data_IF_687320841470
#
_entry.id   IF_687320841470
#
_cell.length_a   1.000
_cell.length_b   1.000
_cell.length_c   1.000
_cell.angle_alpha   90.00
_cell.angle_beta   90.00
_cell.angle_gamma   90.00
#
_symmetry.space_group_name_H-M   'P 1'
#
loop_
_entity.id
_entity.type
_entity.pdbx_description
1 polymer ?
#
# COMPACT_ATOMS: atom_id res chain seq x y z
N UNK A 1 51.14 16.45 5.66
CA UNK A 1 50.10 17.36 5.23
C UNK A 1 49.59 16.97 4.23
N UNK A 2 48.40 15.71 3.93
CA UNK A 2 48.92 15.32 2.51
C UNK A 2 47.35 14.18 2.35
N UNK A 3 46.31 14.73 3.06
CA UNK A 3 44.69 14.16 3.67
C UNK A 3 43.77 14.84 3.26
N UNK A 4 44.29 16.06 2.45
CA UNK A 4 42.99 17.12 2.70
C UNK A 4 42.49 16.86 1.65
N UNK A 5 43.45 16.67 0.01
CA UNK A 5 43.22 16.72 -1.43
C UNK A 5 42.43 15.13 -2.10
N UNK A 6 42.42 14.23 -1.24
CA UNK A 6 41.84 13.26 -1.77
C UNK A 6 40.07 13.24 -1.57
N UNK A 7 39.51 13.40 -0.75
CA UNK A 7 38.66 14.73 -0.74
C UNK A 7 37.80 15.16 -2.01
N UNK A 8 38.08 15.40 -2.88
CA UNK A 8 37.91 16.55 -3.84
C UNK A 8 37.78 16.11 -5.07
N UNK A 9 38.25 14.89 -5.30
CA UNK A 9 38.58 14.30 -7.07
C UNK A 9 37.19 13.52 -6.91
N UNK A 10 36.26 13.00 -5.88
CA UNK A 10 34.91 11.67 -5.91
C UNK A 10 34.16 12.60 -5.49
N UNK A 11 34.01 13.97 -4.93
CA UNK A 11 33.05 14.29 -4.48
C UNK A 11 32.00 15.05 -5.55
N UNK A 12 30.59 14.22 -6.09
CA UNK A 12 29.37 14.80 -6.41
C UNK A 12 29.43 16.09 -6.78
N UNK A 13 29.71 16.80 -7.97
CA UNK A 13 29.41 18.15 -8.36
C UNK A 13 27.86 18.58 -7.67
N UNK A 14 27.60 19.86 -7.33
CA UNK A 14 26.63 20.30 -6.57
C UNK A 14 25.56 20.23 -7.52
N UNK A 15 25.65 19.99 -9.13
CA UNK A 15 24.56 19.82 -10.10
C UNK A 15 24.49 18.30 -10.21
N UNK A 16 25.36 17.10 -10.08
CA UNK A 16 25.69 15.94 -9.68
C UNK A 16 24.61 15.46 -8.52
N UNK A 17 24.73 16.09 -7.36
CA UNK A 17 24.07 15.66 -6.41
C UNK A 17 22.55 16.06 -6.64
N UNK A 18 22.12 17.22 -6.82
CA UNK A 18 20.81 17.97 -7.35
C UNK A 18 20.71 16.90 -8.43
N UNK A 19 20.95 16.34 -9.20
CA UNK A 19 20.57 15.73 -10.19
C UNK A 19 19.93 14.12 -9.48
N UNK A 20 21.25 13.66 -9.03
CA UNK A 20 20.80 12.09 -8.60
C UNK A 20 19.83 12.65 -7.30
N UNK A 21 19.10 13.57 -6.48
CA UNK A 21 18.42 13.82 -6.04
C UNK A 21 17.06 13.83 -6.32
N UNK A 22 16.99 14.62 -7.82
CA UNK A 22 15.84 14.71 -8.45
C UNK A 22 15.26 13.48 -8.60
N UNK A 23 16.37 12.35 -9.55
CA UNK A 23 16.25 11.21 -9.98
C UNK A 23 15.77 10.12 -8.69
N UNK A 24 16.28 9.86 -7.41
CA UNK A 24 15.78 9.25 -6.19
C UNK A 24 13.94 9.76 -5.92
N UNK A 25 14.39 11.27 -6.07
CA UNK A 25 12.66 12.14 -5.68
C UNK A 25 11.56 11.32 -6.63
N UNK A 26 11.80 11.38 -7.92
CA UNK A 26 11.10 10.70 -8.73
C UNK A 26 10.74 9.74 -9.14
N UNK A 27 11.24 8.47 -8.61
CA UNK A 27 11.25 7.12 -8.40
C UNK A 27 10.85 6.52 -7.18
N UNK A 28 10.98 7.48 -6.09
CA UNK A 28 10.05 7.23 -4.70
C UNK A 28 8.82 7.67 -5.25
N UNK A 29 8.35 8.75 -5.92
CA UNK A 29 7.32 8.97 -6.57
C UNK A 29 6.39 7.93 -7.32
N UNK A 30 7.39 7.42 -7.94
CA UNK A 30 6.55 6.03 -9.19
C UNK A 30 6.08 5.17 -8.47
N UNK A 31 7.24 4.58 -7.66
CA UNK A 31 6.93 3.52 -6.65
C UNK A 31 5.78 3.87 -5.46
N UNK A 32 5.54 5.11 -5.13
CA UNK A 32 4.41 5.13 -4.25
C UNK A 32 3.35 5.04 -5.33
N UNK A 33 2.88 6.04 -6.00
CA UNK A 33 2.14 5.59 -6.82
C UNK A 33 1.41 4.02 -7.79
N UNK A 34 2.18 3.23 -7.76
CA UNK A 34 2.16 2.14 -8.09
C UNK A 34 1.68 1.28 -7.41
N UNK A 35 2.28 1.45 -5.96
CA UNK A 35 1.65 1.02 -4.36
C UNK A 35 0.14 1.81 -3.99
N UNK A 36 0.18 2.81 -4.08
CA UNK A 36 -1.46 3.30 -4.39
C UNK A 36 -1.82 2.68 -5.17
N UNK A 37 -1.80 2.63 -6.60
CA UNK A 37 -2.42 1.99 -7.46
C UNK A 37 -3.07 0.39 -7.11
N UNK A 38 -1.39 -0.17 -6.71
CA UNK A 38 -2.18 -1.96 -6.54
C UNK A 38 -2.84 -2.17 -5.20
N UNK A 39 -2.81 -1.48 -4.51
CA UNK A 39 -2.67 -2.25 -2.98
C UNK A 39 -4.20 -1.62 -3.21
N UNK A 40 -4.92 -1.02 -3.21
CA UNK A 40 -6.61 -0.81 -3.62
C UNK A 40 -7.47 -1.82 -4.48
N UNK A 41 -6.72 -2.53 -5.69
CA UNK A 41 -7.11 -3.55 -6.57
C UNK A 41 -6.91 -4.71 -5.68
N UNK A 42 -5.83 -5.52 -4.93
CA UNK A 42 -5.45 -6.23 -4.16
C UNK A 42 -6.40 -6.64 -3.45
N UNK A 43 -6.75 -5.47 -2.32
CA UNK A 43 -7.97 -5.52 -1.03
C UNK A 43 -8.89 -6.15 -1.42
N UNK A 44 -9.65 -5.70 -2.86
CA UNK A 44 -10.83 -5.81 -3.10
C UNK A 44 -10.77 -7.05 -3.43
N UNK A 45 -9.74 -7.46 -4.30
CA UNK A 45 -9.93 -9.03 -5.10
C UNK A 45 -9.36 -10.22 -4.40
N UNK A 46 -8.95 -9.93 -3.32
CA UNK A 46 -8.99 -10.69 -2.27
C UNK A 46 -9.45 -10.64 -1.06
N UNK A 47 -10.39 -9.62 -0.73
CA UNK A 47 -11.53 -9.34 0.23
C UNK A 47 -12.56 -10.39 -0.53
N UNK A 48 -12.92 -9.74 -1.58
CA UNK A 48 -13.94 -10.87 -1.96
C UNK A 48 -13.63 -11.89 -2.85
N UNK A 49 -12.94 -12.52 -3.54
CA UNK A 49 -12.47 -13.93 -2.91
C UNK A 49 -12.41 -15.11 -2.15
N UNK A 50 -12.00 -14.12 -0.60
CA UNK A 50 -12.21 -14.51 0.28
C UNK A 50 -13.40 -14.63 0.79
N UNK A 51 -14.40 -13.74 0.92
CA UNK A 51 -15.81 -13.48 1.27
C UNK A 51 -16.64 -14.78 0.65
N UNK A 52 -16.09 -15.35 -0.84
CA UNK A 52 -16.42 -16.14 -1.44
C UNK A 52 -16.26 -17.46 -0.71
N UNK A 53 -15.30 -17.69 0.01
CA UNK A 53 -14.98 -19.01 0.90
C UNK A 53 -15.80 -19.51 1.69
N UNK A 54 -16.52 -18.23 2.29
CA UNK A 54 -16.67 -18.39 3.61
C UNK A 54 -18.19 -18.54 3.62
N UNK A 55 -19.05 -19.42 4.09
CA UNK A 55 -20.72 -19.73 3.86
C UNK A 55 -21.01 -19.16 5.01
N UNK A 56 -20.97 -19.02 6.18
CA UNK A 56 -21.60 -18.07 6.87
C UNK A 56 -21.07 -16.85 7.36
N UNK A 57 -22.01 -15.93 7.83
CA UNK A 57 -21.63 -14.45 8.12
C UNK A 57 -20.58 -14.31 9.16
N UNK A 58 -19.44 -14.93 9.52
CA UNK A 58 -18.60 -15.18 11.19
C UNK A 58 -17.68 -13.95 10.84
N UNK A 59 -16.47 -13.34 11.82
CA UNK A 59 -15.83 -12.27 11.94
C UNK A 59 -14.77 -12.30 10.67
N UNK A 60 -14.50 -13.56 9.92
CA UNK A 60 -13.88 -14.00 8.85
C UNK A 60 -14.37 -13.64 7.39
N UNK A 61 -15.24 -13.65 7.49
CA UNK A 61 -16.03 -13.42 6.08
C UNK A 61 -16.27 -11.78 6.74
N UNK A 62 -16.61 -11.28 7.42
CA UNK A 62 -16.62 -9.97 7.87
C UNK A 62 -15.46 -9.01 7.82
N UNK A 63 -14.21 -9.76 8.10
CA UNK A 63 -13.16 -8.69 7.63
C UNK A 63 -12.52 -9.27 6.39
N UNK A 64 -12.80 -10.36 5.55
CA UNK A 64 -12.65 -9.98 4.21
C UNK A 64 -13.26 -9.13 3.37
N UNK A 65 -15.00 -9.06 3.57
CA UNK A 65 -15.80 -7.61 3.13
C UNK A 65 -14.92 -6.39 3.64
N UNK A 66 -14.62 -6.45 5.01
CA UNK A 66 -13.96 -4.98 5.22
C UNK A 66 -12.70 -4.34 4.74
N UNK A 67 -11.96 -5.79 4.31
CA UNK A 67 -10.68 -5.98 3.42
C UNK A 67 -11.41 -5.21 1.72
N UNK A 68 -12.03 -5.74 1.27
CA UNK A 68 -13.18 -5.41 0.27
C UNK A 68 -13.53 -4.02 0.22
N UNK A 69 -13.74 -3.51 1.41
CA UNK A 69 -14.08 -2.35 1.30
C UNK A 69 -13.27 -1.39 1.85
N UNK A 70 -12.11 -1.56 2.06
CA UNK A 70 -10.74 -0.78 2.26
C UNK A 70 -10.05 -0.55 1.29
N UNK A 71 -10.11 -1.43 0.21
CA UNK A 71 -9.46 -1.12 -1.32
C UNK A 71 -10.03 -0.29 -1.98
N UNK A 72 -11.93 0.08 -1.61
CA UNK A 72 -12.84 0.41 -2.55
C UNK A 72 -12.20 1.98 -2.30
N UNK A 73 -12.35 2.08 -0.73
CA UNK A 73 -12.08 3.82 -0.22
C UNK A 73 -10.59 3.87 -0.85
N UNK A 74 -9.62 3.19 -1.31
CA UNK A 74 -8.08 3.44 -1.64
C UNK A 74 -8.23 4.11 -2.82
N UNK A 75 -9.03 3.20 -3.37
CA UNK A 75 -9.53 3.35 -5.13
C UNK A 75 -9.98 4.63 -5.47
N UNK A 76 -11.21 5.14 -4.53
CA UNK A 76 -11.92 6.13 -4.73
C UNK A 76 -10.82 7.68 -4.49
N UNK A 77 -10.28 7.08 -3.41
CA UNK A 77 -9.29 8.13 -2.95
C UNK A 77 -8.26 8.51 -3.94
N UNK A 78 -8.07 7.44 -4.72
CA UNK A 78 -6.93 7.44 -5.97
C UNK A 78 -7.48 8.56 -6.76
N UNK A 79 -8.93 8.01 -7.53
CA UNK A 79 -9.35 8.87 -8.02
C UNK A 79 -9.69 10.21 -8.08
N UNK A 80 -9.47 10.51 -6.82
CA UNK A 80 -10.31 11.75 -6.27
C UNK A 80 -8.76 12.59 -6.10
N UNK A 81 -7.96 12.18 -5.76
CA UNK A 81 -6.42 12.40 -5.60
C UNK A 81 -5.98 12.77 -7.61
N UNK A 82 -6.20 12.02 -8.66
CA UNK A 82 -6.06 12.77 -10.00
C UNK A 82 -6.87 13.31 -10.33
N UNK A 83 -8.09 13.08 -10.63
CA UNK A 83 -8.83 14.75 -10.55
C UNK A 83 -9.40 15.94 -9.99
N UNK A 84 -8.33 15.94 -8.96
CA UNK A 84 -8.41 17.21 -8.31
C UNK A 84 -7.26 17.60 -7.64
N UNK A 85 -6.64 18.17 -8.30
CA UNK A 85 -4.83 18.30 -7.94
C UNK A 85 -4.99 19.21 -6.99
N UNK A 86 -5.28 20.43 -6.48
CA UNK A 86 -5.79 21.07 -5.54
C UNK A 86 -6.27 20.98 -4.30
N UNK A 87 -6.38 19.55 -3.80
CA UNK A 87 -6.75 18.79 -3.14
C UNK A 87 -6.05 18.75 -1.98
N UNK A 88 -6.62 19.00 -0.89
CA UNK A 88 -5.43 19.17 0.44
C UNK A 88 -4.64 17.48 0.49
N UNK A 89 -3.41 17.16 0.01
CA UNK A 89 -2.85 15.91 -0.01
C UNK A 89 -2.90 15.46 1.13
N UNK A 90 -2.72 16.29 2.40
CA UNK A 90 -2.92 15.24 3.85
C UNK A 90 -3.89 15.11 3.99
N UNK A 91 -5.09 15.14 3.66
CA UNK A 91 -6.22 14.67 3.89
C UNK A 91 -6.79 13.41 3.02
N UNK A 92 -6.00 13.49 1.78
CA UNK A 92 -6.01 12.06 0.81
C UNK A 92 -5.15 10.92 1.49
N UNK A 93 -3.66 11.64 1.88
CA UNK A 93 -2.80 11.05 2.84
C UNK A 93 -3.56 9.87 3.87
N UNK A 94 -4.04 10.56 4.25
CA UNK A 94 -4.91 10.07 5.85
C UNK A 94 -5.62 9.14 5.94
N UNK A 95 -7.08 9.35 4.65
CA UNK A 95 -7.88 8.45 4.33
C UNK A 95 -6.66 7.20 3.58
N UNK A 96 -5.60 6.98 2.82
CA UNK A 96 -5.32 6.05 2.18
C UNK A 96 -4.45 5.71 3.62
N UNK A 97 -4.14 6.26 4.56
CA UNK A 97 -2.83 4.88 5.82
C UNK A 97 -4.63 4.49 6.55
N UNK A 98 -5.44 5.05 6.65
CA UNK A 98 -6.70 4.89 7.46
C UNK A 98 -6.79 3.16 6.91
N UNK A 99 -7.48 2.93 5.32
CA UNK A 99 -7.53 2.25 4.66
C UNK A 99 -6.52 1.45 4.47
N UNK A 100 -5.30 1.65 4.48
CA UNK A 100 -4.41 0.67 4.46
C UNK A 100 -4.31 -0.07 6.20
N UNK A 101 -4.46 0.68 7.18
CA UNK A 101 -4.70 -0.24 8.58
C UNK A 101 -5.65 -1.05 8.70
N UNK A 102 -6.89 -0.83 7.88
CA UNK A 102 -8.16 -1.45 7.92
C UNK A 102 -7.89 -2.86 7.36
N UNK A 103 -7.59 -2.66 6.09
CA UNK A 103 -6.92 -3.60 5.36
C UNK A 103 -5.70 -4.80 6.39
N UNK A 104 -4.86 -4.00 6.62
CA UNK A 104 -3.82 -4.54 7.45
C UNK A 104 -4.24 -5.17 7.89
N UNK A 105 -5.33 -4.88 9.40
CA UNK A 105 -5.90 -6.03 10.70
C UNK A 105 -6.91 -6.51 10.02
N UNK A 106 -7.61 -6.58 8.58
CA UNK A 106 -8.58 -7.74 8.59
C UNK A 106 -7.81 -8.79 8.22
N UNK A 107 -6.59 -8.31 6.95
CA UNK A 107 -5.55 -9.36 6.57
C UNK A 107 -4.75 -10.25 8.01
N UNK A 108 -4.66 -9.71 9.33
CA UNK A 108 -4.52 -10.32 10.38
C UNK A 108 -5.20 -11.37 11.20
N UNK A 109 -6.26 -10.40 10.75
CA UNK A 109 -7.42 -11.79 10.96
C UNK A 109 -7.89 -12.93 10.66
N UNK A 110 -7.54 -12.58 9.10
CA UNK A 110 -7.62 -13.60 8.06
C UNK A 110 -6.46 -15.08 8.11
N UNK A 111 -5.31 -13.89 8.13
CA UNK A 111 -4.15 -15.09 8.59
C UNK A 111 -4.44 -15.58 9.69
N UNK A 112 -5.05 -15.39 10.96
CA UNK A 112 -5.16 -15.86 11.91
C UNK A 112 -5.83 -17.29 11.90
N UNK A 113 -6.76 -17.05 10.88
CA UNK A 113 -8.04 -17.97 10.41
C UNK A 113 -7.12 -19.58 10.14
N UNK A 114 -6.25 -18.68 9.05
CA UNK A 114 -5.27 -20.41 8.35
C UNK A 114 -4.79 -20.51 9.24
N UNK A 115 -3.62 -20.05 10.23
CA UNK A 115 -3.24 -20.20 11.34
C UNK A 115 -3.61 -21.67 12.09
N UNK A 116 -5.23 -20.81 12.27
CA UNK A 116 -5.99 -22.30 13.10
C UNK A 116 -6.60 -23.21 12.44
N UNK A 117 -6.60 -23.22 11.14
CA UNK A 117 -6.70 -24.63 10.14
C UNK A 117 -8.05 -24.31 9.96
N UNK A 118 -8.59 -23.44 9.40
CA UNK A 118 -10.34 -23.39 9.38
C UNK A 118 -10.32 -23.81 8.02
N UNK A 119 -11.14 -25.04 8.32
CA UNK A 119 -11.43 -25.99 7.30
C UNK A 119 -11.87 -25.29 5.56
N UNK A 120 -12.69 -24.09 5.67
CA UNK A 120 -12.92 -23.33 4.46
C UNK A 120 -11.80 -22.31 3.83
N UNK A 121 -10.36 -22.37 4.25
CA UNK A 121 -8.90 -21.98 4.02
C UNK A 121 -8.12 -23.18 3.76
N UNK A 122 -8.59 -24.32 4.05
CA UNK A 122 -7.56 -25.56 3.77
C UNK A 122 -7.34 -25.87 2.51
N UNK A 123 -6.56 -26.47 1.69
CA UNK A 123 -6.15 -26.72 0.49
C UNK A 123 -7.25 -27.72 0.13
N UNK A 124 -8.47 -28.35 0.85
CA UNK A 124 -8.62 -29.41 0.70
C UNK A 124 -10.43 -28.88 -0.02
N UNK A 125 -10.66 -27.32 0.04
CA UNK A 125 -11.82 -26.84 0.00
C UNK A 125 -12.25 -26.57 -1.21
#
# INVERSE_FOLDING_TARGET
MQRSDLAAEGAPSPAEFEAAALAVHTDIIGVTLAFVALFPLASITVGLGLSYRFASMDLYKGAAYAMAASGLVGLVNFLFAMSAPGAGIQSLLLLNNLALYVGGICFLVVGYAMYKGRVELSEEA
#
